data_IF_435397120671
#
_entry.id   IF_435397120671
#
_cell.length_a   1.000
_cell.length_b   1.000
_cell.length_c   1.000
_cell.angle_alpha   90.00
_cell.angle_beta   90.00
_cell.angle_gamma   90.00
#
_symmetry.space_group_name_H-M   'P 1'
#
loop_
_entity.id
_entity.type
_entity.pdbx_description
1 polymer ?
#
# COMPACT_ATOMS: atom_id res chain seq x y z
N UNK A 1 4.76 -7.61 -29.37
CA UNK A 1 4.30 -6.15 -28.39
C UNK A 1 3.70 -6.45 -27.26
N UNK A 2 3.62 -7.04 -25.98
CA UNK A 2 2.80 -7.09 -25.14
C UNK A 2 2.02 -6.06 -24.38
N UNK A 3 2.33 -4.85 -24.43
CA UNK A 3 2.12 -3.36 -23.90
C UNK A 3 0.68 -3.27 -24.73
N UNK A 4 -0.36 -2.69 -24.35
CA UNK A 4 -1.87 -1.93 -24.62
C UNK A 4 -0.88 -0.72 -25.73
N UNK A 5 -1.09 -0.54 -26.78
CA UNK A 5 -0.79 1.11 -27.42
C UNK A 5 -1.79 1.76 -26.91
N UNK A 6 -2.78 1.86 -26.78
CA UNK A 6 -3.29 2.79 -26.20
C UNK A 6 -2.94 3.33 -24.49
N UNK A 7 -3.03 2.57 -23.45
CA UNK A 7 -2.49 2.68 -22.23
C UNK A 7 -1.22 3.77 -22.27
N UNK A 8 0.21 2.73 -23.56
CA UNK A 8 1.35 3.58 -23.09
C UNK A 8 1.08 4.37 -23.65
N UNK A 9 0.54 4.92 -24.61
CA UNK A 9 0.47 6.49 -25.66
C UNK A 9 -0.03 7.03 -24.47
N UNK A 10 -0.65 6.78 -23.79
CA UNK A 10 -1.75 8.33 -23.04
C UNK A 10 -0.27 8.16 -21.63
N UNK A 11 0.26 7.11 -21.29
CA UNK A 11 1.24 7.28 -20.12
C UNK A 11 2.65 8.09 -20.55
N UNK A 12 3.17 8.04 -22.18
CA UNK A 12 3.96 8.84 -22.27
C UNK A 12 3.88 10.44 -22.69
N UNK A 13 2.54 10.44 -23.23
CA UNK A 13 2.24 11.80 -23.21
C UNK A 13 2.03 12.88 -22.31
N UNK A 14 1.22 11.83 -21.09
CA UNK A 14 1.35 12.55 -19.68
C UNK A 14 1.89 12.64 -18.52
N UNK A 15 3.08 11.15 -18.57
CA UNK A 15 3.84 10.76 -17.57
C UNK A 15 4.68 12.41 -17.20
N UNK A 16 5.12 13.54 -18.04
CA UNK A 16 5.98 14.20 -17.18
C UNK A 16 5.04 15.08 -16.54
N UNK A 17 3.68 14.89 -16.56
CA UNK A 17 3.07 15.97 -15.73
C UNK A 17 3.12 15.60 -13.77
N UNK A 18 3.35 14.20 -13.85
CA UNK A 18 3.53 13.88 -12.19
C UNK A 18 4.74 14.26 -11.86
N UNK A 19 5.86 14.48 -12.68
CA UNK A 19 7.16 14.79 -12.30
C UNK A 19 7.25 15.93 -11.87
N UNK A 20 7.25 16.44 -10.73
CA UNK A 20 7.41 18.10 -10.49
C UNK A 20 8.77 18.19 -9.76
N UNK A 21 9.40 19.64 -10.03
CA UNK A 21 10.31 20.13 -9.49
C UNK A 21 10.27 19.92 -7.82
N UNK A 22 11.52 20.71 -7.10
CA UNK A 22 11.07 21.28 -6.13
C UNK A 22 10.12 22.56 -6.02
N UNK A 23 9.62 22.32 -4.73
CA UNK A 23 8.69 23.40 -4.44
C UNK A 23 8.60 23.67 -3.03
N UNK A 24 8.71 25.03 -2.51
CA UNK A 24 8.68 25.31 -0.62
C UNK A 24 9.46 24.54 -0.18
N UNK A 25 9.29 23.93 1.07
CA UNK A 25 9.58 22.57 1.54
C UNK A 25 10.12 21.77 1.52
N UNK A 26 9.87 21.42 0.19
CA UNK A 26 9.80 19.79 -0.56
C UNK A 26 10.94 19.89 -1.33
N UNK A 27 12.07 19.92 -0.07
CA UNK A 27 13.83 19.99 -1.30
C UNK A 27 14.26 19.23 -2.42
N UNK A 28 13.38 17.91 -2.52
CA UNK A 28 14.16 17.26 -3.71
C UNK A 28 12.61 17.33 -4.73
N UNK A 29 13.25 17.25 -6.25
CA UNK A 29 12.17 16.55 -7.25
C UNK A 29 10.98 15.38 -6.69
N UNK A 30 9.79 15.36 -6.73
CA UNK A 30 9.13 14.13 -6.47
C UNK A 30 8.40 13.88 -7.84
N UNK A 31 7.07 12.64 -7.42
CA UNK A 31 6.63 12.08 -8.07
C UNK A 31 5.00 12.84 -7.42
N UNK A 32 4.07 13.39 -8.06
CA UNK A 32 2.54 13.48 -7.20
C UNK A 32 1.96 12.36 -7.80
N UNK A 33 1.01 11.76 -7.75
CA UNK A 33 -0.25 11.04 -7.86
C UNK A 33 -0.95 11.64 -9.48
N UNK A 34 -1.24 13.06 -9.52
CA UNK A 34 -2.05 13.22 -10.40
C UNK A 34 -3.18 13.71 -10.27
N UNK A 35 -4.12 14.44 -10.67
CA UNK A 35 -5.61 14.88 -10.90
C UNK A 35 -5.57 15.69 -9.67
N UNK A 36 -6.13 15.54 -8.68
CA UNK A 36 -6.89 16.40 -7.55
C UNK A 36 -5.21 16.64 -6.65
N UNK A 37 -4.73 15.44 -6.69
CA UNK A 37 -3.45 14.88 -5.39
C UNK A 37 -2.18 16.19 -5.89
N UNK A 38 -2.46 17.39 -7.08
CA UNK A 38 -1.20 17.84 -7.73
C UNK A 38 -0.34 18.57 -6.60
N UNK A 39 0.63 18.50 -6.36
CA UNK A 39 1.81 19.14 -5.63
C UNK A 39 2.00 18.48 -4.79
N UNK A 40 1.74 17.50 -3.89
CA UNK A 40 1.72 16.51 -2.57
C UNK A 40 2.77 15.20 -2.87
N UNK A 41 3.57 15.44 -2.05
CA UNK A 41 4.42 13.85 -2.16
C UNK A 41 3.14 13.41 -1.05
N UNK A 42 2.90 11.75 -1.65
CA UNK A 42 2.11 10.70 -0.83
C UNK A 42 2.82 9.60 -0.53
N UNK A 43 2.84 8.97 0.69
CA UNK A 43 3.59 7.90 1.03
C UNK A 43 3.33 6.78 -0.16
N UNK A 44 2.41 6.10 0.00
CA UNK A 44 1.97 4.83 -1.05
C UNK A 44 1.56 5.38 -2.20
N UNK A 45 1.32 6.52 -3.23
CA UNK A 45 1.01 6.48 -4.00
C UNK A 45 2.86 6.64 -4.71
N UNK A 46 3.63 7.47 -4.28
CA UNK A 46 5.12 7.48 -4.58
C UNK A 46 5.33 6.20 -4.63
N UNK A 47 5.63 5.67 -3.85
CA UNK A 47 5.89 3.90 -3.69
C UNK A 47 5.26 3.09 -5.25
N UNK A 48 3.86 3.20 -5.10
CA UNK A 48 3.76 2.51 -6.46
C UNK A 48 3.94 3.51 -7.72
N UNK A 49 3.79 4.35 -8.06
CA UNK A 49 4.44 5.40 -9.29
C UNK A 49 5.78 5.22 -9.42
N UNK A 50 6.77 4.90 -8.21
CA UNK A 50 8.18 4.26 -9.05
C UNK A 50 8.05 2.90 -8.83
N UNK A 51 7.42 1.97 -8.34
CA UNK A 51 7.29 0.70 -8.65
C UNK A 51 6.68 0.79 -9.93
N UNK A 52 5.92 1.45 -10.37
CA UNK A 52 5.59 1.00 -12.05
C UNK A 52 6.52 1.56 -13.11
N UNK A 53 6.80 2.84 -13.01
CA UNK A 53 7.81 3.96 -13.71
C UNK A 53 9.05 3.37 -13.68
N UNK A 54 9.96 2.38 -12.82
CA UNK A 54 11.05 2.01 -13.13
C UNK A 54 11.42 1.35 -13.96
N UNK A 55 10.73 0.24 -14.09
CA UNK A 55 10.60 -0.65 -15.05
C UNK A 55 10.36 -0.28 -16.91
N UNK A 56 9.26 0.38 -16.32
CA UNK A 56 8.61 0.84 -17.42
C UNK A 56 9.60 1.96 -18.28
N UNK A 57 10.38 2.86 -17.57
CA UNK A 57 11.72 3.95 -18.35
C UNK A 57 13.10 2.74 -18.72
N UNK A 58 13.15 1.64 -18.61
CA UNK A 58 13.90 0.75 -19.34
C UNK A 58 13.03 0.66 -20.66
N UNK A 59 11.84 0.07 -20.60
CA UNK A 59 11.12 -0.25 -21.85
C UNK A 59 11.49 0.80 -22.91
N UNK A 60 11.27 2.17 -22.40
CA UNK A 60 11.03 3.62 -23.34
C UNK A 60 12.21 3.72 -24.09
N UNK A 61 13.57 3.11 -23.54
CA UNK A 61 15.06 3.66 -24.16
C UNK A 61 15.11 4.68 -24.28
N UNK A 62 14.44 6.05 -23.65
CA UNK A 62 14.87 7.13 -23.19
C UNK A 62 16.02 7.23 -22.60
N UNK A 63 16.68 7.97 -22.10
CA UNK A 63 17.96 7.69 -21.14
C UNK A 63 17.63 9.23 -20.34
N UNK A 64 17.42 10.39 -21.29
CA UNK A 64 16.66 11.17 -20.09
C UNK A 64 15.56 11.24 -18.95
N UNK A 65 14.85 10.75 -19.82
CA UNK A 65 13.33 10.20 -19.14
C UNK A 65 13.70 9.07 -18.20
N UNK A 66 14.83 9.00 -18.34
CA UNK A 66 15.10 7.26 -17.33
C UNK A 66 15.83 8.15 -16.01
N UNK A 67 17.03 9.14 -16.62
CA UNK A 67 17.55 9.72 -15.45
C UNK A 67 16.65 10.59 -14.50
N UNK A 68 15.52 11.42 -15.43
CA UNK A 68 14.62 11.87 -14.57
C UNK A 68 13.70 11.47 -13.92
N UNK A 69 13.06 10.21 -13.73
CA UNK A 69 12.85 9.06 -13.68
C UNK A 69 13.62 8.92 -12.07
N UNK A 70 14.62 8.35 -11.93
CA UNK A 70 15.36 7.89 -10.56
C UNK A 70 15.40 9.52 -10.03
N UNK A 71 16.00 10.31 -10.37
CA UNK A 71 16.04 11.49 -9.42
C UNK A 71 15.11 11.87 -8.74
N UNK A 72 13.52 11.95 -9.70
CA UNK A 72 12.58 11.90 -8.86
C UNK A 72 11.93 11.05 -7.47
N UNK A 73 12.67 9.99 -8.09
CA UNK A 73 12.26 8.09 -7.35
C UNK A 73 12.67 8.85 -6.23
N UNK A 74 14.19 8.81 -6.24
CA UNK A 74 15.25 9.21 -4.88
C UNK A 74 14.70 10.57 -4.35
N UNK A 75 14.47 11.56 -5.10
CA UNK A 75 13.33 12.69 -3.88
C UNK A 75 12.49 12.48 -3.14
N UNK A 76 11.32 11.47 -3.33
CA UNK A 76 10.59 11.27 -2.48
C UNK A 76 10.62 10.59 -1.42
N UNK A 77 11.84 9.60 -1.28
CA UNK A 77 12.30 9.13 0.00
C UNK A 77 12.99 10.27 0.48
N UNK A 78 14.25 10.92 -0.07
CA UNK A 78 14.63 12.50 0.22
C UNK A 78 13.75 12.94 1.30
N UNK A 79 12.54 13.29 0.46
CA UNK A 79 11.53 14.42 0.88
C UNK A 79 11.00 13.90 2.42
N UNK A 80 10.52 12.51 2.38
CA UNK A 80 10.05 11.90 3.29
C UNK A 80 11.05 12.03 5.64
N UNK A 81 12.09 11.92 4.07
CA UNK A 81 13.21 11.59 4.98
C UNK A 81 13.61 13.14 5.89
N UNK A 82 13.49 14.10 5.23
CA UNK A 82 13.99 15.18 5.64
C UNK A 82 12.86 16.11 6.65
N UNK A 83 11.29 15.38 6.39
CA UNK A 83 10.28 15.51 7.68
C UNK A 83 10.18 15.11 8.61
N UNK A 84 10.95 13.45 8.82
CA UNK A 84 11.32 12.30 10.27
C UNK A 84 11.48 13.41 11.57
N UNK A 85 10.30 13.38 12.65
CA UNK A 85 10.69 13.61 13.81
C UNK A 85 11.99 13.43 14.57
N UNK A 86 12.09 14.03 15.44
CA UNK A 86 13.16 13.12 16.25
C UNK A 86 12.96 11.90 17.08
N UNK A 87 11.77 11.43 17.04
CA UNK A 87 11.01 9.99 17.61
C UNK A 87 10.99 9.47 16.79
N UNK A 88 11.45 9.44 15.36
CA UNK A 88 11.05 8.60 14.47
C UNK A 88 10.03 8.84 13.28
N UNK A 89 8.80 9.30 14.09
CA UNK A 89 7.90 9.89 13.29
C UNK A 89 8.06 10.42 11.69
N UNK A 90 7.63 9.85 10.53
CA UNK A 90 7.27 10.20 9.36
C UNK A 90 5.78 10.26 9.18
N UNK A 91 5.79 11.62 8.42
CA UNK A 91 4.09 12.14 8.04
C UNK A 91 4.10 11.42 6.90
N UNK A 92 2.63 10.86 6.66
CA UNK A 92 2.12 10.09 5.05
C UNK A 92 2.03 11.06 4.31
N UNK A 93 2.05 12.66 4.53
CA UNK A 93 1.63 13.47 3.51
C UNK A 93 2.35 14.65 3.52
N UNK A 94 3.09 14.85 2.42
CA UNK A 94 3.89 16.25 2.68
C UNK A 94 3.78 17.22 1.66
N UNK A 95 2.59 18.52 2.11
CA UNK A 95 1.99 19.19 1.45
C UNK A 95 2.89 20.72 0.99
N UNK A 96 2.42 21.03 -0.34
CA UNK A 96 3.75 22.25 -0.65
C UNK A 96 2.88 23.52 -0.12
N UNK A 97 1.80 23.67 0.19
CA UNK A 97 0.72 24.63 0.60
C UNK A 97 0.41 25.33 1.87
N UNK A 98 1.18 23.94 2.92
CA UNK A 98 1.10 23.62 3.96
C UNK A 98 2.00 25.01 4.91
N UNK A 99 2.47 26.34 4.73
CA UNK A 99 3.20 26.68 4.98
C UNK A 99 2.35 28.36 4.68
N UNK A 100 0.97 28.48 5.12
CA UNK A 100 0.41 29.33 5.22
C UNK A 100 1.35 29.67 6.91
N UNK A 101 2.41 31.17 6.40
CA UNK A 101 2.30 32.08 7.87
C UNK A 101 1.72 31.65 8.86
N UNK A 102 0.08 31.99 8.63
CA UNK A 102 -0.73 31.68 9.72
C UNK A 102 -0.97 30.58 10.72
N UNK A 103 0.07 29.25 10.24
CA UNK A 103 0.00 28.25 10.63
C UNK A 103 1.51 28.19 11.86
N UNK A 104 1.91 28.89 12.61
CA UNK A 104 3.16 28.84 12.95
C UNK A 104 3.62 27.27 13.09
N UNK A 105 2.79 26.21 13.17
CA UNK A 105 3.46 25.02 13.25
C UNK A 105 2.47 24.22 11.80
N UNK A 106 3.31 23.67 11.12
CA UNK A 106 2.35 23.48 10.09
C UNK A 106 1.71 21.74 10.30
N UNK A 107 1.22 21.17 9.31
CA UNK A 107 0.53 19.56 8.69
C UNK A 107 0.79 18.57 10.18
N UNK A 108 2.25 18.70 10.50
CA UNK A 108 3.04 17.92 11.35
C UNK A 108 2.29 18.16 12.57
N UNK A 109 1.58 19.14 13.20
CA UNK A 109 0.88 19.57 14.28
C UNK A 109 -0.34 18.70 14.26
N UNK A 110 -1.23 18.48 13.37
CA UNK A 110 -1.86 17.92 12.70
C UNK A 110 -2.04 16.40 13.14
N UNK A 111 -0.72 15.80 12.67
CA UNK A 111 -0.39 14.18 12.46
C UNK A 111 -0.20 13.80 13.93
N UNK A 112 0.39 15.39 14.53
CA UNK A 112 1.69 15.16 16.20
C UNK A 112 0.93 15.70 16.49
N UNK A 113 -0.40 15.80 16.76
CA UNK A 113 -1.12 16.80 17.85
C UNK A 113 -0.96 16.22 19.13
N UNK A 114 -0.59 17.49 20.35
CA UNK A 114 -0.79 17.25 21.83
C UNK A 114 0.18 15.80 22.64
N UNK A 115 1.18 15.57 21.43
CA UNK A 115 1.89 14.26 21.87
C UNK A 115 1.20 13.09 21.90
N UNK A 116 0.25 12.89 20.90
CA UNK A 116 -0.64 12.05 20.61
C UNK A 116 -0.21 11.87 18.95
N UNK A 117 0.33 11.00 18.83
CA UNK A 117 1.07 10.40 17.59
C UNK A 117 -0.17 9.52 16.37
N UNK A 118 -1.05 10.22 14.95
CA UNK A 118 -1.29 9.50 14.89
C UNK A 118 -0.41 8.50 13.85
N UNK A 119 -1.75 7.93 12.45
CA UNK A 119 -0.74 7.10 11.81
C UNK A 119 0.31 7.84 11.04
N UNK A 120 1.31 7.16 10.77
CA UNK A 120 2.59 7.85 10.11
C UNK A 120 2.70 7.04 8.88
N UNK A 121 3.42 7.57 8.13
CA UNK A 121 4.07 6.95 6.79
C UNK A 121 4.07 5.15 6.54
N UNK A 122 2.92 5.00 5.89
CA UNK A 122 2.44 3.33 5.74
C UNK A 122 4.03 2.31 5.24
N UNK A 123 4.44 1.01 5.65
CA UNK A 123 5.34 0.60 5.47
C UNK A 123 5.78 0.39 4.02
N UNK A 124 6.38 1.40 3.37
CA UNK A 124 6.96 1.49 2.00
C UNK A 124 8.39 1.99 1.99
N UNK A 125 8.50 2.65 3.19
CA UNK A 125 10.00 3.52 3.10
C UNK A 125 10.66 2.67 2.32
N UNK A 126 11.34 1.69 3.10
CA UNK A 126 12.59 0.92 2.72
C UNK A 126 12.33 0.15 1.65
N UNK A 127 10.88 -0.38 1.34
CA UNK A 127 11.05 -1.08 0.04
C UNK A 127 10.88 0.41 -1.10
N UNK A 128 10.49 1.29 -1.11
CA UNK A 128 10.79 2.05 -2.16
C UNK A 128 12.24 2.24 -2.68
N UNK A 129 13.07 2.56 -1.45
CA UNK A 129 14.83 2.70 -1.08
C UNK A 129 15.42 1.12 -1.66
N UNK A 130 14.92 0.03 -1.15
CA UNK A 130 15.49 -1.30 -2.02
C UNK A 130 14.64 -1.55 -3.46
N UNK A 131 13.89 -1.13 -4.04
CA UNK A 131 13.45 -1.06 -5.51
C UNK A 131 14.22 -0.43 -6.11
N UNK A 132 14.59 1.23 -5.75
CA UNK A 132 15.77 2.23 -6.40
C UNK A 132 16.59 1.51 -6.57
N UNK A 133 17.51 1.45 -5.47
CA UNK A 133 18.62 1.06 -5.19
C UNK A 133 19.15 -0.49 -5.92
N UNK A 134 18.23 -0.93 -6.07
CA UNK A 134 18.13 -2.82 -7.24
C UNK A 134 18.12 -2.23 -8.28
N UNK A 135 17.14 -1.52 -8.76
CA UNK A 135 17.15 -0.73 -10.06
C UNK A 135 18.36 -0.39 -10.74
N UNK A 136 19.24 0.62 -9.95
CA UNK A 136 20.17 1.59 -10.35
C UNK A 136 22.03 0.41 -10.08
N UNK A 137 21.47 -0.70 -9.06
CA UNK A 137 22.87 -1.07 -8.66
C UNK A 137 23.53 -0.70 -7.51
N UNK A 138 22.93 0.18 -6.52
CA UNK A 138 24.04 1.35 -5.64
C UNK A 138 22.90 1.52 -4.82
N UNK A 139 23.42 1.27 -3.44
CA UNK A 139 22.47 1.08 -2.22
C UNK A 139 23.07 3.03 -1.08
N UNK A 140 24.47 3.28 -1.71
CA UNK A 140 25.31 4.61 -0.88
C UNK A 140 24.70 5.92 -1.44
N UNK A 141 23.46 5.89 -2.03
CA UNK A 141 22.88 7.36 -1.55
C UNK A 141 21.94 7.13 -0.33
N UNK A 142 21.97 6.07 0.46
CA UNK A 142 21.50 6.28 1.58
C UNK A 142 22.88 6.11 2.64
N UNK A 143 23.14 7.62 2.81
CA UNK A 143 24.46 7.60 3.87
C UNK A 143 23.90 7.31 5.19
N UNK A 144 24.63 6.89 6.30
CA UNK A 144 25.39 6.90 7.53
C UNK A 144 24.18 7.63 8.46
N UNK A 145 23.79 8.62 7.82
CA UNK A 145 22.87 9.83 8.23
C UNK A 145 20.86 9.56 8.00
N UNK A 146 21.17 8.87 6.94
CA UNK A 146 19.52 8.20 6.28
C UNK A 146 19.86 6.93 7.14
N UNK A 147 20.61 5.94 6.74
CA UNK A 147 20.71 4.71 7.84
C UNK A 147 19.98 4.81 9.46
N UNK A 148 20.21 5.85 10.00
CA UNK A 148 20.44 6.01 11.46
C UNK A 148 18.43 6.50 11.20
N UNK A 149 18.34 7.43 10.49
CA UNK A 149 16.94 7.89 10.28
C UNK A 149 15.86 6.29 10.19
N UNK A 150 16.24 5.95 9.45
CA UNK A 150 15.95 4.57 8.87
C UNK A 150 15.53 3.85 10.32
N UNK A 151 16.14 3.28 11.21
CA UNK A 151 16.42 2.78 12.52
C UNK A 151 15.25 3.52 13.51
N UNK A 152 15.39 4.76 13.49
CA UNK A 152 14.32 5.81 13.88
C UNK A 152 13.16 5.37 13.72
N UNK A 153 12.38 5.29 12.39
CA UNK A 153 11.44 5.05 11.48
C UNK A 153 10.95 3.88 12.28
N UNK A 154 11.56 2.71 12.09
CA UNK A 154 11.10 1.13 12.67
C UNK A 154 11.20 1.30 14.15
N UNK A 155 11.69 2.01 14.76
CA UNK A 155 11.56 2.24 16.22
C UNK A 155 10.21 2.77 16.25
N UNK A 156 9.75 4.08 16.11
CA UNK A 156 8.58 4.70 15.97
C UNK A 156 7.42 3.74 15.57
N UNK A 157 7.39 2.56 14.90
CA UNK A 157 7.07 1.76 14.53
C UNK A 157 6.48 0.99 15.64
N UNK A 158 7.37 0.14 16.13
CA UNK A 158 7.52 -0.66 17.11
C UNK A 158 6.82 0.27 18.27
N UNK A 159 7.62 1.68 18.92
CA UNK A 159 7.06 1.26 20.33
C UNK A 159 5.60 2.60 20.17
N UNK A 160 5.45 2.64 18.90
CA UNK A 160 3.68 3.53 18.88
C UNK A 160 2.49 2.59 18.63
N UNK A 161 2.94 1.43 17.25
CA UNK A 161 1.90 0.94 16.88
C UNK A 161 1.90 -0.70 17.01
N UNK A 162 3.07 -1.09 17.47
CA UNK A 162 3.11 -2.72 17.42
C UNK A 162 2.31 -3.05 19.10
N UNK A 163 1.07 -4.08 19.10
CA UNK A 163 0.89 -4.90 20.07
C UNK A 163 1.46 -6.11 20.75
N UNK A 164 2.42 -6.06 21.39
CA UNK A 164 3.49 -7.18 21.56
C UNK A 164 2.37 -8.58 22.02
N UNK A 165 1.34 -8.46 22.66
CA UNK A 165 0.01 -9.32 22.91
C UNK A 165 -0.31 -9.76 21.84
N UNK A 166 -0.72 -9.57 20.90
CA UNK A 166 -0.60 -9.81 19.40
C UNK A 166 0.51 -10.52 18.49
N UNK A 167 0.81 -9.87 18.73
CA UNK A 167 2.49 -9.42 17.53
C UNK A 167 2.28 -8.72 16.44
N UNK A 168 0.86 -8.15 16.59
CA UNK A 168 0.54 -7.44 15.09
C UNK A 168 0.71 -6.30 15.48
N UNK A 169 0.76 -4.90 14.35
CA UNK A 169 0.75 -3.61 13.76
C UNK A 169 -0.56 -3.17 13.97
N UNK A 170 -0.98 -2.19 14.86
CA UNK A 170 -1.92 -1.57 14.62
C UNK A 170 -2.39 0.01 13.81
N UNK A 171 -3.55 0.09 13.21
CA UNK A 171 -3.86 1.84 12.70
C UNK A 171 -3.77 2.45 14.13
N UNK A 172 -3.03 3.46 14.64
CA UNK A 172 -3.73 4.49 15.99
C UNK A 172 -4.60 4.88 15.31
N UNK A 173 -5.72 5.41 14.49
CA UNK A 173 -6.52 6.20 14.15
C UNK A 173 -6.88 5.52 12.72
N UNK A 174 -8.05 5.58 11.98
CA UNK A 174 -8.87 5.21 11.23
C UNK A 174 -8.71 6.39 9.77
N UNK A 175 -8.06 7.96 10.18
CA UNK A 175 -7.67 8.71 9.13
C UNK A 175 -6.37 8.73 8.58
N UNK A 176 -6.01 8.90 7.40
CA UNK A 176 -5.33 9.01 6.42
C UNK A 176 -4.46 7.38 6.27
N UNK A 177 -4.90 6.30 6.27
CA UNK A 177 -4.73 5.04 5.70
C UNK A 177 -4.65 4.86 4.98
N UNK A 178 -5.06 5.92 3.41
CA UNK A 178 -5.28 6.19 2.15
C UNK A 178 -6.52 5.42 1.55
N UNK A 179 -6.65 4.24 2.69
CA UNK A 179 -8.11 3.52 2.27
C UNK A 179 -9.34 4.29 2.93
N UNK A 180 -9.14 5.40 2.66
CA UNK A 180 -10.43 6.40 3.55
C UNK A 180 -11.65 6.29 4.23
N UNK A 181 -12.55 4.85 3.85
CA UNK A 181 -13.21 4.40 4.55
C UNK A 181 -13.52 2.73 4.08
N UNK A 182 -12.36 2.18 4.38
CA UNK A 182 -11.93 0.79 4.86
C UNK A 182 -12.89 0.44 5.47
N UNK A 183 -14.02 -0.72 5.27
CA UNK A 183 -14.80 -0.67 6.66
C UNK A 183 -14.28 -1.35 7.40
N UNK A 184 -13.21 -3.06 7.33
CA UNK A 184 -12.54 -3.00 8.38
C UNK A 184 -11.45 -2.19 9.65
N UNK A 185 -11.88 -0.89 8.81
CA UNK A 185 -10.94 0.30 9.96
C UNK A 185 -11.77 1.31 10.34
N UNK A 186 -12.21 1.51 9.15
CA UNK A 186 -13.16 3.14 9.19
C UNK A 186 -14.73 2.80 10.57
N UNK A 187 -14.10 3.92 11.07
CA UNK A 187 -15.20 4.53 12.39
C UNK A 187 -14.68 3.18 14.12
N UNK A 188 -13.81 2.96 13.78
CA UNK A 188 -12.75 1.69 15.03
C UNK A 188 -12.35 2.83 15.96
N UNK A 189 -12.21 1.85 17.40
CA UNK A 189 -11.33 2.34 18.47
C UNK A 189 -9.92 2.66 17.98
N UNK A 190 -9.18 3.89 17.92
CA UNK A 190 -7.75 3.78 18.20
C UNK A 190 -7.47 2.76 18.88
N UNK A 191 -6.21 2.57 18.03
CA UNK A 191 -5.16 1.46 18.98
C UNK A 191 -5.99 -0.06 18.72
N UNK A 192 -7.47 -0.20 18.15
CA UNK A 192 -7.98 -1.44 18.09
C UNK A 192 -7.90 -2.15 17.03
N UNK A 193 -7.35 -1.80 15.74
CA UNK A 193 -7.84 -2.39 14.57
C UNK A 193 -6.13 -3.30 14.22
N UNK A 194 -5.91 -4.40 14.12
CA UNK A 194 -4.54 -4.57 13.59
C UNK A 194 -4.87 -5.28 11.61
N UNK A 195 -4.88 -4.35 11.48
CA UNK A 195 -5.25 -4.09 9.58
C UNK A 195 -4.48 -5.16 9.09
N UNK A 196 -5.23 -6.39 8.32
CA UNK A 196 -4.13 -7.27 7.01
C UNK A 196 -3.35 -6.60 5.99
N UNK A 197 -3.78 -5.46 5.81
CA UNK A 197 -3.18 -4.74 4.93
C UNK A 197 -1.60 -4.14 5.71
N UNK A 198 -2.03 -3.34 6.57
CA UNK A 198 -0.97 -2.64 7.13
C UNK A 198 0.24 -3.70 7.47
N UNK A 199 -0.21 -5.07 7.94
CA UNK A 199 0.64 -6.07 8.31
C UNK A 199 1.37 -7.14 7.39
N UNK A 200 0.32 -6.49 5.90
CA UNK A 200 1.10 -7.57 5.30
C UNK A 200 2.53 -6.54 4.77
N UNK A 201 1.79 -5.31 4.53
CA UNK A 201 3.01 -4.74 3.68
C UNK A 201 4.36 -4.34 4.57
N UNK A 202 4.09 -4.51 6.49
CA UNK A 202 5.25 -4.54 6.86
C UNK A 202 5.99 -5.79 7.26
N UNK A 203 5.66 -7.21 6.93
CA UNK A 203 6.41 -7.90 6.54
C UNK A 203 7.66 -7.58 5.59
N UNK A 204 6.99 -7.03 4.28
CA UNK A 204 7.53 -6.87 3.22
C UNK A 204 8.71 -5.19 3.19
N UNK A 205 8.05 -4.22 4.64
CA UNK A 205 9.06 -3.62 4.92
C UNK A 205 10.12 -4.22 5.80
N UNK A 206 9.79 -4.92 7.00
CA UNK A 206 10.89 -6.20 7.54
C UNK A 206 12.00 -6.01 6.94
N UNK A 207 11.75 -7.31 5.45
CA UNK A 207 12.39 -7.63 4.80
C UNK A 207 13.58 -6.71 3.58
N UNK A 208 12.70 -5.74 3.56
CA UNK A 208 13.65 -4.35 2.45
C UNK A 208 14.25 -3.69 3.07
N UNK A 209 14.08 -3.75 4.56
CA UNK A 209 15.18 -3.33 5.45
C UNK A 209 16.17 -3.85 5.63
N UNK A 210 15.78 -5.18 6.13
CA UNK A 210 16.95 -6.11 6.31
C UNK A 210 17.76 -6.06 5.61
N UNK A 211 17.66 -5.96 4.31
CA UNK A 211 18.20 -6.03 2.68
C UNK A 211 19.35 -4.84 2.61
N UNK A 212 19.13 -3.82 3.33
CA UNK A 212 19.04 -1.98 3.27
C UNK A 212 20.68 -2.02 4.02
N UNK A 213 20.02 -2.87 5.28
CA UNK A 213 21.29 -2.70 6.46
C UNK A 213 22.30 -3.78 6.15
N UNK A 214 21.93 -4.64 5.60
CA UNK A 214 23.01 -5.74 4.41
C UNK A 214 24.12 -5.03 3.99
N UNK A 215 23.15 -4.38 2.63
CA UNK A 215 23.99 -3.81 1.75
C UNK A 215 24.82 -2.62 2.15
N UNK A 216 24.56 -2.13 3.18
CA UNK A 216 25.45 -0.93 3.89
C UNK A 216 25.98 -1.27 5.16
N UNK A 217 26.31 -2.55 5.27
CA UNK A 217 27.01 -2.82 6.36
C UNK A 217 26.89 -2.91 7.56
N UNK A 218 25.57 -3.41 8.18
CA UNK A 218 24.72 -3.44 9.52
C UNK A 218 24.58 -4.32 9.89
N UNK A 219 24.07 -5.87 9.34
CA UNK A 219 24.11 -7.04 9.46
C UNK A 219 23.43 -7.51 10.67
N UNK A 220 23.90 -6.83 11.60
CA UNK A 220 23.56 -7.49 13.02
C UNK A 220 22.11 -6.51 13.21
N UNK A 221 21.61 -5.33 12.87
CA UNK A 221 19.92 -5.12 12.38
C UNK A 221 19.37 -5.95 11.48
N UNK A 222 20.20 -5.66 10.70
CA UNK A 222 19.33 -6.89 9.36
C UNK A 222 18.87 -7.84 10.31
N UNK A 223 19.63 -8.83 10.98
CA UNK A 223 19.50 -10.04 11.46
C UNK A 223 17.88 -9.43 12.72
N UNK A 224 18.30 -8.65 13.12
CA UNK A 224 16.94 -8.12 14.44
C UNK A 224 15.38 -8.10 13.16
N UNK A 225 15.60 -7.19 11.78
CA UNK A 225 14.72 -6.94 11.19
C UNK A 225 14.15 -8.54 10.98
N UNK A 226 15.14 -9.43 10.15
CA UNK A 226 14.66 -10.60 10.02
C UNK A 226 13.83 -11.56 11.09
N UNK A 227 14.11 -11.50 12.16
CA UNK A 227 13.63 -12.04 13.34
C UNK A 227 12.06 -11.40 13.75
N UNK A 228 12.38 -10.22 13.67
CA UNK A 228 11.02 -9.56 13.63
C UNK A 228 9.80 -9.90 12.69
N UNK A 229 10.04 -9.56 11.01
CA UNK A 229 9.28 -10.53 9.98
C UNK A 229 9.10 -12.17 10.63
N UNK A 230 9.78 -12.64 10.84
CA UNK A 230 9.36 -13.58 10.77
C UNK A 230 8.23 -13.95 12.14
N UNK A 231 8.37 -13.67 13.28
CA UNK A 231 7.51 -13.03 14.42
C UNK A 231 5.75 -12.46 14.11
N UNK A 232 6.11 -11.76 12.93
CA UNK A 232 5.03 -11.14 12.37
C UNK A 232 3.87 -12.00 11.24
N UNK A 233 4.90 -12.57 10.50
CA UNK A 233 4.34 -14.01 10.04
C UNK A 233 3.36 -14.66 10.75
N UNK A 234 4.06 -15.27 11.64
CA UNK A 234 3.46 -16.10 12.42
C UNK A 234 2.70 -15.50 13.16
N UNK A 235 2.29 -14.31 13.95
CA UNK A 235 1.34 -13.73 14.38
C UNK A 235 0.36 -13.49 13.04
N UNK A 236 0.54 -13.52 11.91
CA UNK A 236 -0.86 -12.95 10.87
C UNK A 236 -1.17 -14.14 10.44
N UNK A 237 -0.42 -15.31 10.81
CA UNK A 237 -1.38 -17.00 10.66
C UNK A 237 -2.27 -17.23 11.90
N UNK A 238 -1.70 -17.21 12.55
CA UNK A 238 -2.61 -17.11 14.21
C UNK A 238 -3.78 -16.11 14.53
N UNK A 239 -3.57 -14.93 14.10
CA UNK A 239 -4.75 -14.00 14.24
C UNK A 239 -5.18 -13.66 13.13
N UNK A 240 -4.74 -13.86 11.74
CA UNK A 240 -5.39 -13.05 10.78
C UNK A 240 -6.42 -13.93 9.91
N UNK A 241 -5.48 -15.23 10.09
CA UNK A 241 -6.56 -16.05 8.79
C UNK A 241 -7.40 -16.93 9.68
N UNK A 242 -8.82 -16.87 9.25
CA UNK A 242 -10.08 -17.37 9.54
C UNK A 242 -10.53 -18.95 9.05
N UNK A 243 -9.56 -20.17 9.85
CA UNK A 243 -10.04 -21.68 9.53
C UNK A 243 -10.85 -21.98 8.40
N UNK A 244 -12.05 -21.02 8.95
CA UNK A 244 -13.60 -21.52 9.06
C UNK A 244 -13.93 -20.67 7.35
N UNK A 245 -13.32 -19.53 7.55
CA UNK A 245 -13.99 -18.94 5.85
C UNK A 245 -12.71 -18.81 4.92
N UNK A 246 -11.86 -19.63 5.52
CA UNK A 246 -10.73 -20.08 4.39
C UNK A 246 -10.29 -18.16 4.29
N UNK A 247 -10.53 -17.30 4.83
CA UNK A 247 -9.77 -16.19 4.33
C UNK A 247 -9.14 -15.38 5.39
N UNK A 248 -8.48 -14.10 5.10
CA UNK A 248 -7.37 -13.40 6.03
C UNK A 248 -8.40 -11.95 6.40
N UNK A 249 -8.64 -11.76 7.02
CA UNK A 249 -9.36 -10.71 8.02
C UNK A 249 -8.19 -9.66 8.99
N UNK A 250 -9.10 -8.69 8.83
CA UNK A 250 -8.33 -7.62 9.85
C UNK A 250 -8.78 -8.24 11.40
N UNK A 251 -8.27 -7.92 12.44
CA UNK A 251 -8.64 -8.22 13.71
C UNK A 251 -8.78 -6.83 14.54
N UNK A 252 -9.44 -7.16 15.64
CA UNK A 252 -9.98 -6.45 16.74
C UNK A 252 -8.66 -6.74 17.93
N UNK A 253 -7.89 -6.24 18.56
CA UNK A 253 -7.00 -6.59 19.16
C UNK A 253 -7.10 -6.09 20.74
N UNK A 254 -8.10 -5.04 21.21
CA UNK A 254 -8.87 -4.32 21.89
C UNK A 254 -9.71 -5.53 22.63
N UNK A 255 -9.20 -6.52 23.28
CA UNK A 255 -9.44 -7.32 23.84
C UNK A 255 -8.84 -8.01 24.91
N UNK A 256 -9.47 -7.72 26.42
CA UNK A 256 -9.06 -7.75 27.61
C UNK A 256 -9.99 -7.90 28.49
N UNK A 257 -9.45 -8.55 29.01
CA UNK A 257 -10.39 -8.92 30.55
C UNK A 257 -10.10 -7.40 31.63
N UNK A 258 -11.48 -6.97 31.51
CA UNK A 258 -11.68 -5.88 32.88
C UNK A 258 -11.20 -6.18 34.23
N UNK A 259 -9.64 -5.35 34.87
CA UNK A 259 -9.37 -5.47 35.81
C UNK A 259 -9.73 -5.76 36.97
N UNK A 260 -11.16 -5.76 37.22
CA UNK A 260 -11.81 -5.35 38.51
C UNK A 260 -12.63 -6.54 38.49
N UNK A 261 -12.57 -7.30 37.31
CA UNK A 261 -13.72 -7.92 36.88
C UNK A 261 -13.51 -9.88 37.77
N UNK A 262 -13.57 -10.03 38.72
CA UNK A 262 -13.03 -11.27 39.36
C UNK A 262 -13.95 -12.50 38.71
N UNK A 263 -15.11 -11.88 38.57
CA UNK A 263 -15.83 -13.07 37.85
C UNK A 263 -15.33 -13.59 36.66
N UNK A 264 -14.88 -13.16 35.89
CA UNK A 264 -14.04 -13.15 34.36
C UNK A 264 -13.11 -14.09 34.85
N UNK A 265 -11.81 -14.05 36.27
CA UNK A 265 -11.17 -14.74 36.84
C UNK A 265 -10.81 -16.38 36.92
N UNK A 266 -10.64 -16.61 36.34
CA UNK A 266 -10.45 -18.60 36.36
C UNK A 266 -11.84 -18.99 34.99
N UNK A 267 -12.82 -17.63 34.18
CA UNK A 267 -13.20 -18.13 33.02
C UNK A 267 -12.09 -18.34 31.79
N UNK A 268 -11.07 -17.83 31.62
CA UNK A 268 -10.27 -17.72 30.93
C UNK A 268 -10.57 -17.57 29.50
N UNK A 269 -9.90 -16.20 28.99
CA UNK A 269 -9.63 -15.82 27.82
C UNK A 269 -8.62 -16.46 26.83
N UNK A 270 -8.86 -17.81 26.17
CA UNK A 270 -7.87 -18.42 25.60
C UNK A 270 -7.90 -17.28 24.04
N UNK A 271 -8.19 -16.36 23.50
CA UNK A 271 -8.15 -15.63 22.64
C UNK A 271 -7.79 -13.99 22.82
N UNK A 272 -6.19 -13.66 21.66
CA UNK A 272 -6.45 -12.55 21.97
C UNK A 272 -6.64 -11.43 20.70
N UNK A 273 -7.32 -11.69 19.41
CA UNK A 273 -7.74 -11.08 19.15
C UNK A 273 -9.48 -11.51 18.63
N UNK A 274 -10.15 -10.47 17.69
CA UNK A 274 -11.35 -10.96 17.76
C UNK A 274 -11.25 -10.92 15.54
N UNK A 275 -11.55 -11.47 15.14
CA UNK A 275 -11.40 -11.20 13.62
C UNK A 275 -12.64 -10.59 13.30
N UNK A 276 -12.53 -9.09 12.70
CA UNK A 276 -13.27 -8.52 11.95
C UNK A 276 -13.52 -8.92 10.81
N UNK A 277 -14.55 -9.69 10.56
CA UNK A 277 -15.24 -10.87 9.47
C UNK A 277 -16.00 -9.76 8.40
N UNK A 278 -15.12 -8.99 7.37
CA UNK A 278 -15.72 -8.04 6.28
C UNK A 278 -14.69 -8.46 5.39
N UNK A 279 -15.24 -8.88 4.32
CA UNK A 279 -14.17 -9.43 3.14
C UNK A 279 -13.64 -8.49 2.25
N UNK A 280 -12.77 -7.77 2.59
CA UNK A 280 -11.70 -6.70 1.64
C UNK A 280 -10.93 -7.54 1.22
N UNK A 281 -9.95 -6.52 -0.06
CA UNK A 281 -9.40 -7.08 -1.13
C UNK A 281 -8.12 -7.35 -0.60
N UNK A 282 -7.85 -6.48 0.79
CA UNK A 282 -6.81 -6.47 1.24
C UNK A 282 -6.51 -8.03 2.34
N UNK A 283 -7.32 -8.94 2.13
CA UNK A 283 -6.98 -10.18 2.56
C UNK A 283 -6.46 -11.08 1.83
N UNK A 284 -6.22 -10.46 0.52
CA UNK A 284 -5.36 -11.33 -0.89
C UNK A 284 -3.90 -10.92 -0.55
N UNK A 285 -3.14 -9.81 0.39
CA UNK A 285 -1.78 -9.18 0.40
C UNK A 285 -1.22 -9.97 0.66
N UNK A 286 -1.29 -11.41 2.17
CA UNK A 286 -0.17 -12.03 2.14
C UNK A 286 0.24 -13.34 1.08
N UNK A 287 -0.74 -13.35 -0.02
CA UNK A 287 -0.16 -13.91 -1.61
C UNK A 287 1.01 -13.38 -2.20
N UNK A 288 0.58 -11.88 -2.13
CA UNK A 288 1.32 -10.80 -2.26
C UNK A 288 2.52 -10.65 -2.06
N UNK A 289 2.58 -10.69 -0.62
CA UNK A 289 4.02 -10.49 0.39
C UNK A 289 4.62 -11.94 0.48
N UNK A 290 4.00 -12.82 -0.42
CA UNK A 290 4.58 -14.37 -0.43
C UNK A 290 4.70 -15.15 1.21
N UNK A 291 4.16 -14.42 2.23
CA UNK A 291 3.64 -15.93 3.44
C UNK A 291 2.14 -16.56 3.46
N UNK A 292 1.73 -16.40 2.95
CA UNK A 292 0.40 -17.69 2.72
C UNK A 292 1.75 -18.65 2.47
N UNK A 293 -0.06 -19.61 3.16
CA UNK A 293 0.30 -21.61 2.40
C UNK A 293 0.11 -21.68 1.61
N UNK A 294 0.45 -23.12 0.44
CA UNK A 294 -0.07 -23.16 -0.33
C UNK A 294 -1.78 -23.66 0.14
N UNK A 295 -1.82 -24.25 1.13
CA UNK A 295 -3.60 -24.00 0.87
C UNK A 295 -3.97 -22.85 1.71
N UNK A 296 -3.69 -21.91 2.07
CA UNK A 296 -4.26 -20.42 1.79
C UNK A 296 -4.07 -19.97 0.42
N UNK A 297 -3.25 -19.60 -0.29
CA UNK A 297 -3.31 -19.49 -1.35
C UNK A 297 -4.66 -19.71 -2.58
N UNK A 298 -4.48 -21.26 -2.38
CA UNK A 298 -6.01 -22.04 -2.88
C UNK A 298 -7.01 -21.81 -2.63
N UNK A 299 -7.08 -21.40 -1.15
CA UNK A 299 -8.43 -20.93 -0.60
C UNK A 299 -8.76 -19.74 -0.94
N UNK A 300 -7.65 -18.48 -1.01
CA UNK A 300 -8.15 -17.33 -1.77
C UNK A 300 -8.09 -17.32 -2.80
N UNK A 301 -7.78 -18.03 -3.82
CA UNK A 301 -8.27 -18.42 -5.22
C UNK A 301 -9.23 -18.41 -5.36
N UNK A 302 -10.62 -19.31 -4.47
CA UNK A 302 -11.50 -19.66 -4.62
C UNK A 302 -12.77 -18.56 -4.72
N UNK A 303 -11.57 -17.95 -3.38
CA UNK A 303 -12.57 -16.40 -3.35
C UNK A 303 -12.80 -15.51 -3.75
N UNK A 304 -11.25 -15.57 -5.25
CA UNK A 304 -11.39 -14.56 -6.51
C UNK A 304 -12.43 -15.45 -7.19
N UNK A 305 -12.83 -16.27 -7.12
CA UNK A 305 -13.51 -16.89 -8.18
C UNK A 305 -14.75 -16.79 -8.09
N UNK A 306 -15.79 -16.98 -6.90
CA UNK A 306 -16.78 -16.38 -6.24
C UNK A 306 -17.36 -15.26 -6.62
N UNK A 307 -18.74 -15.37 -7.79
CA UNK A 307 -19.20 -14.38 -8.28
C UNK A 307 -20.06 -13.69 -7.05
N UNK A 308 -20.15 -14.00 -6.09
CA UNK A 308 -21.25 -13.13 -5.33
C UNK A 308 -20.52 -12.36 -4.48
N UNK A 309 -19.10 -12.48 -4.28
CA UNK A 309 -18.10 -11.95 -3.52
C UNK A 309 -17.08 -11.13 -4.60
N UNK A 310 -15.98 -11.47 -5.01
CA UNK A 310 -14.95 -10.87 -5.69
C UNK A 310 -14.73 -10.90 -7.32
N UNK A 311 -15.52 -11.93 -7.48
CA UNK A 311 -15.15 -12.59 -9.04
C UNK A 311 -16.22 -11.21 -10.28
N UNK A 312 -15.47 -10.64 -10.93
CA UNK A 312 -16.06 -9.33 -12.10
C UNK A 312 -14.88 -9.53 -13.10
N UNK A 313 -15.93 -8.84 -14.38
CA UNK A 313 -15.15 -8.46 -15.64
C UNK A 313 -13.76 -8.20 -15.65
N UNK A 314 -14.24 -6.58 -14.96
CA UNK A 314 -13.02 -6.02 -15.28
C UNK A 314 -12.02 -5.84 -13.88
N UNK A 315 -12.15 -6.83 -12.78
CA UNK A 315 -10.97 -6.51 -12.23
C UNK A 315 -11.84 -7.32 -10.59
N UNK A 316 -11.27 -7.17 -9.50
CA UNK A 316 -11.36 -7.42 -8.01
C UNK A 316 -12.38 -5.90 -7.61
N UNK A 317 -13.71 -5.92 -7.08
CA UNK A 317 -14.04 -5.23 -6.14
C UNK A 317 -13.07 -4.71 -4.85
N UNK A 318 -13.40 -3.99 -4.23
CA UNK A 318 -12.55 -3.47 -2.92
C UNK A 318 -12.89 -4.13 -1.31
N UNK A 319 -14.39 -3.99 -1.86
CA UNK A 319 -14.79 -5.20 -0.55
C UNK A 319 -16.22 -6.01 -1.64
N UNK A 320 -16.09 -7.12 -0.76
CA UNK A 320 -16.82 -8.25 -1.52
C UNK A 320 -18.39 -8.26 -1.54
N UNK A 321 -18.95 -7.95 -2.80
CA UNK A 321 -20.25 -7.86 -3.33
C UNK A 321 -21.66 -8.19 -2.28
N UNK A 322 -21.33 -9.11 -1.75
CA UNK A 322 -21.87 -9.65 -0.63
C UNK A 322 -21.82 -8.98 0.55
N UNK A 323 -21.24 -7.79 1.25
CA UNK A 323 -21.11 -7.18 2.22
C UNK A 323 -22.17 -6.10 2.48
N UNK A 324 -22.49 -6.07 3.38
CA UNK A 324 -23.50 -5.20 3.97
C UNK A 324 -23.35 -3.87 3.54
N UNK A 325 -21.66 -3.48 3.44
CA UNK A 325 -21.56 -2.23 3.07
C UNK A 325 -21.22 -1.94 1.68
N UNK A 326 -21.01 -2.79 0.54
CA UNK A 326 -21.17 -2.81 -0.18
C UNK A 326 -21.96 -1.66 -1.14
N UNK A 327 -21.09 -0.38 -1.52
CA UNK A 327 -21.35 0.91 -1.72
C UNK A 327 -20.73 0.82 -3.22
N UNK A 328 -20.94 0.95 -4.20
CA UNK A 328 -20.12 1.58 -5.98
C UNK A 328 -20.46 3.27 -5.51
N UNK A 329 -21.26 3.75 -5.15
CA UNK A 329 -22.11 5.24 -5.46
C UNK A 329 -20.72 6.17 -4.72
N UNK A 330 -20.29 7.51 -5.65
CA UNK A 330 -20.21 8.41 -4.90
C UNK A 330 -20.45 8.85 -3.47
N UNK A 331 -19.50 8.79 -2.22
CA UNK A 331 -19.85 9.37 -0.84
C UNK A 331 -20.08 10.54 -0.68
N UNK A 332 -19.49 11.62 0.28
CA UNK A 332 -19.00 12.85 0.58
C UNK A 332 -17.72 12.46 0.54
N UNK A 333 -16.91 11.40 1.06
CA UNK A 333 -15.79 10.70 0.81
C UNK A 333 -15.30 10.58 -0.81
N UNK A 334 -14.56 11.34 -1.52
CA UNK A 334 -14.05 10.89 -2.99
C UNK A 334 -13.57 9.94 -3.10
N UNK A 335 -12.59 9.33 -1.71
CA UNK A 335 -12.29 7.82 -1.75
C UNK A 335 -12.46 6.80 -1.39
N UNK A 336 -13.74 6.17 -2.40
CA UNK A 336 -14.67 5.13 -2.33
C UNK A 336 -13.66 3.78 -2.06
N UNK A 337 -13.58 3.40 -0.42
CA UNK A 337 -13.07 1.59 -1.13
C UNK A 337 -14.49 0.28 -0.16
N UNK A 338 -15.06 0.91 -0.62
CA UNK A 338 -16.39 0.49 -0.61
C UNK A 338 -17.02 -1.13 -1.71
N UNK A 339 -15.95 -1.08 -2.86
CA UNK A 339 -16.71 -1.86 -3.41
C UNK A 339 -16.01 -1.09 -5.12
N UNK A 340 -16.11 -0.19 -5.22
CA UNK A 340 -14.87 -0.31 -6.60
C UNK A 340 -13.84 -0.64 -6.94
N UNK A 341 -13.86 -0.95 -8.19
CA UNK A 341 -12.14 -1.61 -8.90
C UNK A 341 -11.33 -0.30 -8.55
N UNK A 342 -10.06 -0.73 -7.83
CA UNK A 342 -8.66 0.62 -7.75
C UNK A 342 -8.11 -0.47 -8.49
N UNK A 343 -7.00 0.11 -9.26
CA UNK A 343 -6.10 -0.46 -10.33
C UNK A 343 -4.88 -1.13 -9.17
N UNK A 344 -4.64 -0.27 -8.28
CA UNK A 344 -3.48 -0.96 -6.99
C UNK A 344 -4.04 -2.16 -6.61
N UNK A 345 -5.67 -2.39 -6.52
CA UNK A 345 -5.95 -3.55 -5.81
C UNK A 345 -5.47 -4.71 -6.68
N UNK A 346 -6.60 -4.78 -7.86
CA UNK A 346 -5.57 -5.60 -9.44
C UNK A 346 -4.59 -5.93 -9.37
N UNK A 347 -3.81 -5.04 -9.43
CA UNK A 347 -2.35 -5.46 -9.25
C UNK A 347 -1.19 -6.55 -8.19
N UNK A 348 -2.10 -6.00 -7.31
CA UNK A 348 -1.60 -6.51 -5.71
C UNK A 348 -2.23 -7.91 -5.92
N UNK A 349 -3.38 -8.65 -6.32
CA UNK A 349 -3.72 -9.54 -5.98
C UNK A 349 -3.08 -10.54 -7.38
N UNK A 350 -3.49 -9.83 -8.41
CA UNK A 350 -3.09 -10.04 -9.61
C UNK A 350 -1.34 -10.60 -9.24
N UNK A 351 -0.46 -10.16 -8.91
CA UNK A 351 0.69 -10.56 -8.69
C UNK A 351 1.14 -11.46 -7.06
N UNK A 352 0.01 -11.22 -6.60
CA UNK A 352 0.15 -12.66 -5.83
C UNK A 352 -0.82 -13.90 -6.20
N UNK A 353 -1.52 -13.75 -7.30
CA UNK A 353 -1.85 -14.69 -7.89
C UNK A 353 -0.31 -15.39 -8.51
N UNK A 354 -0.03 -14.76 -9.36
CA UNK A 354 1.12 -14.95 -10.26
C UNK A 354 2.38 -15.92 -9.19
N UNK A 355 2.35 -15.16 -7.79
CA UNK A 355 3.75 -15.50 -7.24
C UNK A 355 3.54 -17.42 -6.99
N UNK A 356 2.16 -17.56 -6.48
CA UNK A 356 1.63 -18.65 -6.40
C UNK A 356 1.67 -19.87 -7.60
N UNK A 357 1.82 -19.15 -8.75
CA UNK A 357 1.52 -20.03 -10.37
C UNK A 357 0.07 -20.09 -10.50
N UNK A 358 -0.58 -19.33 -10.50
CA UNK A 358 -2.47 -19.29 -10.40
C UNK A 358 -2.25 -18.38 -11.74
N UNK A 359 -1.48 -18.96 -12.78
CA UNK A 359 -1.28 -18.02 -14.33
C UNK A 359 -2.24 -17.58 -14.41
N UNK A 360 -3.55 -18.66 -14.74
CA UNK A 360 -4.91 -18.21 -15.82
C UNK A 360 -5.52 -17.13 -15.35
N UNK A 361 -5.22 -16.97 -13.89
CA UNK A 361 -6.20 -15.86 -12.50
C UNK A 361 -5.25 -14.73 -12.80
N UNK A 362 -3.63 -14.67 -13.10
CA UNK A 362 -3.35 -13.18 -13.42
C UNK A 362 -4.02 -13.09 -14.73
N UNK A 363 -3.73 -13.47 -16.17
CA UNK A 363 -4.19 -13.27 -16.82
C UNK A 363 -5.22 -12.92 -17.22
N UNK A 364 -6.25 -13.48 -16.62
CA UNK A 364 -7.83 -12.55 -16.53
C UNK A 364 -7.57 -11.00 -16.03
N UNK A 365 -7.16 -11.47 -14.93
CA UNK A 365 -7.03 -10.01 -13.60
C UNK A 365 -6.45 -8.55 -14.54
N UNK A 366 -5.58 -9.17 -15.62
CA UNK A 366 -4.43 -8.36 -16.47
C UNK A 366 -5.47 -8.22 -17.47
N UNK A 367 -6.47 -8.75 -18.05
CA UNK A 367 -6.87 -8.49 -19.10
C UNK A 367 -7.99 -7.73 -18.72
N UNK A 368 -8.83 -8.07 -17.77
CA UNK A 368 -9.50 -6.95 -17.29
C UNK A 368 -9.42 -5.81 -17.30
N UNK A 369 -8.16 -5.42 -16.27
CA UNK A 369 -7.67 -4.14 -16.15
C UNK A 369 -7.19 -3.43 -17.53
N UNK A 370 -6.71 -4.41 -18.73
CA UNK A 370 -6.62 -3.50 -19.78
C UNK A 370 -7.68 -2.89 -20.72
N UNK A 371 -8.62 -3.91 -20.49
CA UNK A 371 -9.46 -3.45 -21.34
C UNK A 371 -10.66 -2.33 -20.63
N UNK A 372 -10.65 -2.27 -19.32
CA UNK A 372 -11.14 -1.06 -18.44
C UNK A 372 -10.31 0.36 -18.83
N UNK A 373 -9.13 0.00 -18.99
CA UNK A 373 -8.67 1.43 -19.04
C UNK A 373 -8.57 1.46 -20.29
N UNK A 374 -8.83 0.63 -21.45
CA UNK A 374 -8.07 1.00 -22.81
C UNK A 374 -9.83 1.42 -23.30
N UNK A 375 -11.07 0.92 -22.78
CA UNK A 375 -12.33 1.54 -23.31
C UNK A 375 -12.25 3.16 -22.47
N UNK A 376 -11.88 3.63 -20.87
CA UNK A 376 -11.71 4.95 -20.42
C UNK A 376 -11.20 5.64 -20.81
N UNK A 377 -9.59 5.06 -21.87
CA UNK A 377 -9.23 6.50 -22.51
C UNK A 377 -9.59 6.93 -23.73
N UNK A 378 -10.15 5.72 -24.60
CA UNK A 378 -10.93 6.02 -25.53
C UNK A 378 -12.20 6.53 -25.30
N UNK A 379 -13.33 6.50 -24.56
CA UNK A 379 -14.45 6.84 -23.81
C UNK A 379 -14.09 8.75 -23.37
N UNK A 380 -12.93 8.77 -22.62
CA UNK A 380 -13.27 10.19 -21.92
C UNK A 380 -12.18 10.97 -22.16
N UNK A 381 -10.89 10.30 -23.20
CA UNK A 381 -9.71 10.88 -22.90
C UNK A 381 -8.49 11.10 -22.05
N UNK A 382 -9.02 10.13 -20.68
CA UNK A 382 -8.16 10.40 -19.54
C UNK A 382 -8.03 8.65 -18.77
N UNK A 383 -7.61 8.71 -17.84
CA UNK A 383 -7.90 7.67 -16.59
C UNK A 383 -8.55 8.08 -15.89
N UNK A 384 -8.94 7.30 -14.80
CA UNK A 384 -9.80 7.66 -13.06
C UNK A 384 -9.06 6.87 -12.09
N UNK A 385 -9.28 7.51 -11.44
CA UNK A 385 -9.02 6.88 -10.09
C UNK A 385 -9.62 5.43 -9.65
N UNK A 386 -10.52 5.20 -9.76
CA UNK A 386 -11.61 3.49 -9.52
C UNK A 386 -12.90 3.82 -10.49
N UNK A 387 -13.47 2.32 -10.47
CA UNK A 387 -14.26 2.09 -11.34
C UNK A 387 -15.41 1.16 -10.76
N UNK A 388 -16.47 1.42 -11.49
CA UNK A 388 -17.38 0.64 -11.00
C UNK A 388 -17.32 -1.30 -11.37
N UNK A 389 -17.57 -2.24 -10.36
CA UNK A 389 -16.98 -3.32 -11.17
C UNK A 389 -18.20 -4.00 -11.97
N UNK A 390 -19.32 -3.64 -12.01
CA UNK A 390 -20.62 -4.34 -12.63
C UNK A 390 -20.03 -3.63 -14.28
N UNK A 391 -19.48 -2.16 -14.53
CA UNK A 391 -20.11 -1.95 -15.92
C UNK A 391 -18.56 -1.24 -16.32
N UNK A 392 -17.54 -1.25 -15.12
CA UNK A 392 -16.28 -0.50 -16.09
C UNK A 392 -16.26 0.73 -15.91
N UNK A 393 -17.76 1.58 -16.01
CA UNK A 393 -17.16 3.32 -15.63
C UNK A 393 -16.71 3.26 -15.14
N UNK A 394 -15.97 4.28 -15.30
CA UNK A 394 -15.22 5.51 -14.38
C UNK A 394 -16.22 6.25 -13.19
N UNK A 395 -16.12 6.21 -12.32
CA UNK A 395 -16.74 6.83 -10.96
C UNK A 395 -16.19 8.27 -10.53
N UNK A 396 -14.91 8.33 -10.56
CA UNK A 396 -14.33 9.73 -10.11
C UNK A 396 -13.75 10.02 -11.14
N UNK A 397 -12.92 11.78 -10.76
CA UNK A 397 -12.48 12.73 -11.85
C UNK A 397 -11.18 11.98 -12.76
N UNK A 398 -11.19 12.62 -13.67
CA UNK A 398 -9.97 11.93 -14.68
C UNK A 398 -8.62 12.45 -13.96
N UNK A 399 -8.08 12.07 -14.88
CA UNK A 399 -6.14 12.25 -15.18
C UNK A 399 -5.52 11.80 -13.94
N UNK A 400 -5.85 10.72 -13.57
CA UNK A 400 -5.12 10.17 -12.25
C UNK A 400 -4.36 8.70 -12.51
N UNK A 401 -2.72 9.05 -12.92
CA UNK A 401 -2.13 8.09 -13.33
C UNK A 401 -1.32 7.61 -13.03
N UNK A 402 -0.52 7.42 -11.48
CA UNK A 402 -0.43 6.72 -10.18
C UNK A 402 -0.14 5.42 -10.63
N UNK A 403 -0.63 4.51 -9.87
CA UNK A 403 -1.02 3.15 -9.81
C UNK A 403 -1.57 2.83 -11.31
N UNK A 404 -2.25 3.22 -11.95
CA UNK A 404 -3.12 3.20 -13.42
C UNK A 404 -1.83 2.64 -14.38
N UNK A 405 -0.67 3.05 -14.08
CA UNK A 405 0.88 2.72 -14.97
C UNK A 405 1.05 0.84 -14.07
N UNK A 406 0.61 0.52 -13.14
CA UNK A 406 0.62 -0.81 -12.88
C UNK A 406 0.20 -1.88 -13.87
N UNK A 407 -1.25 -1.66 -14.98
CA UNK A 407 -1.05 -2.13 -16.05
C UNK A 407 -0.33 -2.60 -17.11
N UNK A 408 0.89 -1.70 -17.33
CA UNK A 408 1.68 -2.32 -17.92
C UNK A 408 2.45 -3.35 -17.16
N UNK A 409 3.02 -2.91 -15.91
CA UNK A 409 3.95 -3.84 -15.36
C UNK A 409 2.88 -5.38 -15.15
N UNK A 410 2.17 -5.67 -15.26
CA UNK A 410 1.01 -6.43 -14.97
C UNK A 410 0.97 -7.55 -16.79
N UNK A 411 1.20 -6.66 -17.55
CA UNK A 411 1.28 -7.44 -19.24
C UNK A 411 2.69 -7.43 -19.42
N UNK A 412 3.69 -6.93 -18.86
CA UNK A 412 5.19 -7.43 -18.72
C UNK A 412 5.70 -8.96 -17.98
N UNK A 413 4.94 -8.68 -16.88
CA UNK A 413 5.30 -9.40 -15.70
C UNK A 413 4.85 -11.30 -16.31
N UNK A 414 3.63 -11.23 -17.07
CA UNK A 414 3.85 -12.35 -17.87
C UNK A 414 4.14 -12.24 -19.14
N UNK A 415 4.64 -11.90 -19.73
CA UNK A 415 5.80 -11.77 -20.80
C UNK A 415 6.72 -12.09 -20.13
N UNK A 416 7.45 -11.55 -19.04
CA UNK A 416 8.57 -12.22 -18.75
C UNK A 416 8.58 -13.73 -18.19
N UNK A 417 7.66 -14.33 -17.95
CA UNK A 417 7.69 -15.98 -17.48
C UNK A 417 7.11 -16.73 -18.54
N UNK A 418 6.41 -16.31 -19.51
CA UNK A 418 7.05 -17.25 -20.92
C UNK A 418 8.16 -18.04 -20.87
#
# INVERSE_FOLDING_TARGET
>A
MYYSKIILNYIKENLTTVLKPPVGFIRYPFIDPGSVYDGNVWDWDTYWSVYALLPLSKELKDKALRERIIEHAKGNVLNMLDFQLSDGYIPMMIENKLFDKRLSEPYLNIQHKNGVTMNMHKPFLCQQIALISKDIGDYTWIDEIKLEKLKKYFFCYEKNYYKERVGLYVWHDDIMIGMDNDPASFGRPKDSTANIFLNSFMTMELQSGAEIFTALGDPGYARQLSEKRLRLIDAIHEECFDRRDKFFYSVDVDVYTRKYDWFHQGLGVFWKSLPIRIAVWSGFLPMLAGIATKEEAEALREHLHDEEAFGSDYGIPTLAKNEKMFNIEATNNPSNWLGPIWLVANYCVFKGMLNYGYRKEAEELCAGSVRLLERDIEKTGCMHEYYNPFTGEPVMKGGFINWNVLVLNMQKELDDRE
#
